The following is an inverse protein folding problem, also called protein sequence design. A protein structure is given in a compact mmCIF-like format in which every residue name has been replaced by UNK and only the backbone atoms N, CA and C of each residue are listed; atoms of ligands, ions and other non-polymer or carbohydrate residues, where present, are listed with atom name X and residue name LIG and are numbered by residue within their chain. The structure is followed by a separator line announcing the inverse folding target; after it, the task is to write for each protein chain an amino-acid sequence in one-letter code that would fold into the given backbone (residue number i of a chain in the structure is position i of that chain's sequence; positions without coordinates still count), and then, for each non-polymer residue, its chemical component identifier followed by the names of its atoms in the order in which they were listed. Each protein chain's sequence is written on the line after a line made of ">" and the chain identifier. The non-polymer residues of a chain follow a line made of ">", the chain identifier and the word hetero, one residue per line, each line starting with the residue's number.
data_IF_635704130401
#
_entry.id   IF_635704130401
#
_cell.length_a   1.000
_cell.length_b   1.000
_cell.length_c   1.000
_cell.angle_alpha   90.00
_cell.angle_beta   90.00
_cell.angle_gamma   90.00
#
_symmetry.space_group_name_H-M   'P 1'
#
loop_
_entity.id
_entity.type
_entity.pdbx_description
1 polymer ?
#
# COMPACT_ATOMS: atom_id res chain seq x y z
N UNK A 1 3.29 -32.72 -16.24
CA UNK A 1 3.76 -31.79 -17.04
C UNK A 1 3.49 -31.39 -17.90
N UNK A 2 2.75 -30.46 -18.80
CA UNK A 2 2.68 -30.75 -20.05
C UNK A 2 3.44 -29.87 -21.24
N UNK A 3 3.95 -30.36 -21.97
CA UNK A 3 5.11 -29.72 -22.74
C UNK A 3 3.86 -29.56 -24.11
N UNK A 4 4.25 -28.16 -25.19
CA UNK A 4 3.67 -27.52 -26.02
C UNK A 4 5.11 -26.54 -26.57
N UNK A 5 5.32 -27.16 -28.10
CA UNK A 5 5.87 -26.03 -28.76
C UNK A 5 5.13 -24.61 -29.08
N UNK A 6 5.57 -23.66 -28.94
CA UNK A 6 4.98 -22.83 -29.44
C UNK A 6 5.92 -21.71 -29.94
N UNK A 7 5.57 -20.91 -31.52
CA UNK A 7 5.99 -20.00 -32.34
C UNK A 7 5.67 -18.70 -31.82
N UNK A 8 6.13 -17.40 -31.95
CA UNK A 8 5.56 -16.10 -32.03
C UNK A 8 4.25 -16.03 -32.30
N UNK A 9 3.46 -15.08 -31.63
CA UNK A 9 2.01 -14.68 -31.90
C UNK A 9 1.36 -15.98 -31.61
N UNK A 10 2.02 -17.06 -31.09
CA UNK A 10 0.97 -18.52 -31.17
C UNK A 10 0.36 -18.57 -29.73
N UNK A 11 -0.83 -18.67 -29.32
CA UNK A 11 -0.92 -18.36 -27.66
C UNK A 11 -1.49 -20.31 -27.31
N UNK A 12 -1.69 -20.32 -26.22
CA UNK A 12 -1.78 -21.20 -25.74
C UNK A 12 -3.13 -21.33 -24.29
N UNK A 13 -4.23 -21.78 -24.30
CA UNK A 13 -5.02 -21.79 -23.60
C UNK A 13 -5.24 -22.51 -22.27
N UNK A 14 -5.68 -22.19 -20.96
CA UNK A 14 -5.94 -22.96 -19.84
C UNK A 14 -6.67 -23.18 -19.55
N UNK A 15 -7.54 -23.64 -18.96
CA UNK A 15 -9.29 -24.22 -18.58
C UNK A 15 -9.83 -22.67 -19.77
N UNK A 16 -10.58 -22.29 -19.18
CA UNK A 16 -11.72 -20.94 -20.21
C UNK A 16 -11.17 -20.00 -19.76
N UNK A 17 -10.69 -19.21 -19.15
CA UNK A 17 -10.37 -18.23 -18.50
C UNK A 17 -8.90 -17.49 -19.25
N UNK A 18 -8.23 -18.50 -18.75
CA UNK A 18 -6.42 -17.65 -19.08
C UNK A 18 -5.92 -18.21 -20.65
N UNK A 19 -4.99 -17.15 -20.99
CA UNK A 19 -4.25 -17.20 -22.34
C UNK A 19 -2.96 -16.45 -22.37
N UNK A 20 -2.58 -17.64 -22.46
CA UNK A 20 -1.00 -17.37 -22.83
C UNK A 20 -0.56 -17.43 -24.07
N UNK A 21 0.11 -15.96 -24.60
CA UNK A 21 0.36 -15.56 -25.72
C UNK A 21 1.88 -15.46 -25.67
N UNK A 22 2.48 -16.00 -26.91
CA UNK A 22 4.10 -16.03 -27.18
C UNK A 22 4.22 -14.76 -27.74
N UNK A 23 4.62 -13.71 -27.22
CA UNK A 23 4.94 -11.90 -28.03
C UNK A 23 5.69 -12.09 -28.64
N UNK A 24 7.11 -12.56 -28.21
CA UNK A 24 8.38 -12.73 -28.74
C UNK A 24 9.52 -13.66 -28.39
N UNK A 25 10.08 -13.79 -29.17
CA UNK A 25 11.09 -14.71 -28.74
C UNK A 25 12.29 -14.26 -29.36
N UNK A 26 13.51 -13.64 -28.60
CA UNK A 26 15.08 -13.38 -28.68
C UNK A 26 15.65 -13.97 -28.49
N UNK A 27 16.20 -14.99 -28.91
CA UNK A 27 17.64 -15.86 -28.60
C UNK A 27 17.05 -17.14 -27.56
N UNK A 28 17.80 -16.57 -26.22
CA UNK A 28 17.32 -17.25 -24.75
C UNK A 28 15.87 -16.49 -24.12
N UNK A 29 15.40 -15.34 -24.36
CA UNK A 29 14.37 -14.58 -24.04
C UNK A 29 13.60 -14.72 -24.44
N UNK A 30 11.96 -14.78 -23.41
CA UNK A 30 10.77 -15.19 -23.99
C UNK A 30 9.90 -14.00 -23.55
N UNK A 31 9.43 -13.40 -24.48
CA UNK A 31 8.63 -12.57 -23.58
C UNK A 31 7.01 -13.29 -24.13
N UNK A 32 6.16 -13.08 -22.25
CA UNK A 32 5.12 -13.93 -22.65
C UNK A 32 3.75 -12.76 -22.17
N UNK A 33 2.63 -12.70 -22.77
CA UNK A 33 1.58 -12.22 -22.70
C UNK A 33 0.93 -12.95 -22.15
N UNK A 34 0.08 -12.98 -20.60
CA UNK A 34 -1.29 -13.49 -20.23
C UNK A 34 -1.84 -13.22 -19.59
N UNK A 35 -3.10 -13.14 -20.21
CA UNK A 35 -4.71 -12.70 -20.23
C UNK A 35 -5.27 -13.59 -18.95
N UNK A 36 -5.85 -13.42 -17.93
CA UNK A 36 -6.13 -14.23 -16.80
C UNK A 36 -7.50 -12.86 -16.29
N UNK A 37 -8.47 -13.72 -15.67
CA UNK A 37 -9.94 -12.67 -15.07
C UNK A 37 -8.87 -12.33 -14.01
N UNK A 38 -10.00 -10.64 -13.67
CA UNK A 38 -9.99 -10.47 -12.15
C UNK A 38 -10.15 -11.58 -10.96
N UNK A 39 -9.47 -11.72 -10.09
CA UNK A 39 -9.18 -12.61 -9.00
C UNK A 39 -8.25 -14.09 -9.18
N UNK A 40 -7.44 -13.98 -10.68
CA UNK A 40 -6.78 -14.83 -11.31
C UNK A 40 -5.05 -14.48 -9.99
N UNK A 41 -4.40 -14.00 -9.73
CA UNK A 41 -3.19 -13.88 -9.69
C UNK A 41 -1.97 -14.29 -10.73
N UNK A 42 -1.30 -13.49 -11.05
CA UNK A 42 -0.67 -13.62 -12.12
C UNK A 42 0.88 -13.17 -11.32
N UNK A 43 2.11 -14.31 -10.92
CA UNK A 43 2.94 -13.81 -10.15
C UNK A 43 4.26 -14.40 -10.84
N UNK A 44 5.05 -14.06 -10.56
CA UNK A 44 6.89 -14.47 -11.14
C UNK A 44 7.11 -15.59 -10.16
N UNK A 45 7.30 -16.74 -10.60
CA UNK A 45 7.61 -17.82 -9.50
C UNK A 45 8.69 -17.27 -8.46
N UNK A 46 9.66 -16.64 -8.15
CA UNK A 46 10.66 -16.54 -7.68
C UNK A 46 9.49 -14.89 -6.60
N UNK A 47 8.43 -14.55 -6.88
CA UNK A 47 7.83 -13.67 -6.00
C UNK A 47 6.58 -14.58 -5.11
N UNK A 48 6.69 -15.69 -4.92
CA UNK A 48 5.26 -16.28 -4.77
C UNK A 48 5.78 -15.97 -3.13
N UNK A 49 6.54 -15.88 -2.13
CA UNK A 49 6.87 -15.77 -0.64
C UNK A 49 6.30 -14.76 -0.29
N UNK A 50 6.12 -13.75 -1.20
CA UNK A 50 6.35 -12.39 -0.60
C UNK A 50 4.67 -11.42 -0.56
N UNK A 51 4.03 -12.46 -0.95
CA UNK A 51 2.11 -11.80 -1.20
C UNK A 51 1.39 -12.40 -0.66
N UNK A 52 1.67 -13.15 0.61
CA UNK A 52 0.39 -13.51 1.77
C UNK A 52 0.56 -13.06 3.12
N UNK A 53 1.29 -12.03 2.90
CA UNK A 53 1.29 -11.34 4.86
C UNK A 53 0.96 -9.74 4.76
N UNK A 54 0.70 -9.35 3.38
CA UNK A 54 0.28 -8.01 3.50
C UNK A 54 -1.08 -7.67 3.04
N UNK A 55 -2.11 -8.58 2.62
CA UNK A 55 -3.33 -8.17 2.57
C UNK A 55 -4.28 -8.56 3.43
N UNK A 56 -3.28 -9.05 4.44
CA UNK A 56 -4.41 -8.96 5.81
C UNK A 56 -4.34 -7.76 6.88
N UNK A 57 -3.49 -6.81 6.77
CA UNK A 57 -3.45 -5.79 7.66
C UNK A 57 -4.29 -4.38 7.37
N UNK A 58 -5.38 -4.23 7.04
CA UNK A 58 -6.11 -2.85 7.05
C UNK A 58 -6.73 -3.10 8.47
N UNK A 59 -6.21 -3.22 9.41
CA UNK A 59 -6.70 -2.92 10.61
C UNK A 59 -7.26 -1.35 11.15
N UNK A 60 -7.80 -1.24 10.64
CA UNK A 60 -8.46 0.16 11.12
C UNK A 60 -8.86 0.19 12.42
N UNK A 61 -7.86 0.54 13.00
CA UNK A 61 -7.78 0.33 14.70
C UNK A 61 -6.61 1.47 15.62
N UNK A 62 -7.05 2.61 15.81
CA UNK A 62 -5.78 3.08 16.57
C UNK A 62 -5.44 4.45 16.09
N UNK A 63 -5.81 5.66 16.03
CA UNK A 63 -5.89 6.89 16.33
C UNK A 63 -6.67 7.34 17.76
N UNK A 64 -6.81 6.75 18.53
CA UNK A 64 -7.43 7.17 20.34
C UNK A 64 -5.95 7.66 21.41
N UNK A 65 -5.54 8.58 20.94
CA UNK A 65 -4.61 9.23 21.98
C UNK A 65 -5.32 10.35 22.67
N UNK A 66 -5.63 9.94 23.81
CA UNK A 66 -5.39 10.81 25.06
C UNK A 66 -4.88 9.32 25.87
N UNK A 67 -3.53 9.63 26.51
CA UNK A 67 -3.74 10.11 27.52
C UNK A 67 -2.39 11.21 28.03
N UNK A 68 -2.86 12.60 28.09
CA UNK A 68 -1.61 13.50 28.86
C UNK A 68 -2.03 13.67 30.19
N UNK A 69 -2.29 12.83 31.28
CA UNK A 69 -1.96 13.28 32.47
C UNK A 69 -0.45 13.34 32.82
N UNK A 70 -0.17 14.70 32.58
CA UNK A 70 1.60 14.98 33.21
C UNK A 70 1.22 16.00 34.20
N UNK A 71 1.30 15.01 35.40
CA UNK A 71 1.80 16.08 36.80
C UNK A 71 2.59 16.93 36.58
N UNK A 72 2.11 18.07 37.18
CA UNK A 72 2.88 19.47 37.53
C UNK A 72 4.84 19.46 36.63
N UNK A 73 5.42 20.53 36.30
CA UNK A 73 6.15 21.59 36.60
C UNK A 73 5.88 23.07 37.06
N UNK A 74 6.24 23.73 37.95
CA UNK A 74 6.23 24.62 38.41
C UNK A 74 6.42 25.86 37.08
N UNK A 75 5.67 26.96 37.90
CA UNK A 75 6.84 28.34 38.32
C UNK A 75 7.04 29.51 36.94
N UNK A 76 5.68 30.45 36.52
CA UNK A 76 6.73 31.90 36.91
C UNK A 76 6.28 32.44 35.89
N UNK A 77 5.54 33.32 35.70
CA UNK A 77 5.25 34.75 35.92
C UNK A 77 3.61 35.55 36.05
N UNK A 78 3.75 36.66 36.39
CA UNK A 78 2.33 37.34 36.84
C UNK A 78 1.61 37.84 35.97
N UNK A 79 0.45 37.92 35.55
CA UNK A 79 -0.60 39.10 34.50
C UNK A 79 -0.51 40.39 34.46
N UNK A 80 0.07 40.58 33.55
CA UNK A 80 0.51 41.82 32.95
C UNK A 80 -1.57 42.26 33.26
N UNK A 81 -0.97 43.99 33.83
CA UNK A 81 -2.22 44.26 34.55
C UNK A 81 -3.42 44.35 33.21
N UNK A 82 -4.16 44.57 33.47
CA UNK A 82 -5.35 45.13 32.80
C UNK A 82 -5.72 45.85 33.89
N UNK A 83 -5.18 47.05 33.95
CA UNK A 83 -6.60 48.15 34.14
C UNK A 83 -5.92 49.30 33.49
N UNK A 84 -6.53 49.72 32.35
CA UNK A 84 -6.95 50.75 31.82
C UNK A 84 -8.14 51.46 32.35
N UNK A 85 -8.95 52.05 33.17
CA UNK A 85 -9.51 53.15 33.57
C UNK A 85 -9.74 53.88 34.62
N UNK A 86 -9.18 55.28 34.66
CA UNK A 86 -9.54 56.28 35.12
C UNK A 86 -8.67 57.44 34.70
N UNK A 87 -8.98 58.71 33.58
CA UNK A 87 -9.86 59.80 33.93
C UNK A 87 -9.20 60.68 35.27
N UNK A 88 -8.78 62.01 34.76
CA UNK A 88 -9.74 63.45 35.39
C UNK A 88 -8.76 63.02 36.87
N UNK A 89 -7.75 63.34 37.33
CA UNK A 89 -8.18 64.61 38.38
C UNK A 89 -6.05 65.10 38.62
N UNK A 90 -6.36 66.50 38.74
CA UNK A 90 -5.10 67.32 39.19
C UNK A 90 -4.00 67.54 37.98
#
# INVERSE_FOLDING_TARGET
>A
MLVLSRKQNERIRVGDSVVVTIVRVSGDKVRIGIEAPPGVRVLRDELRGHSDRDLGRVDGAGISQQPTNTQAIELRLPPLAIDRLLSAAG
#
